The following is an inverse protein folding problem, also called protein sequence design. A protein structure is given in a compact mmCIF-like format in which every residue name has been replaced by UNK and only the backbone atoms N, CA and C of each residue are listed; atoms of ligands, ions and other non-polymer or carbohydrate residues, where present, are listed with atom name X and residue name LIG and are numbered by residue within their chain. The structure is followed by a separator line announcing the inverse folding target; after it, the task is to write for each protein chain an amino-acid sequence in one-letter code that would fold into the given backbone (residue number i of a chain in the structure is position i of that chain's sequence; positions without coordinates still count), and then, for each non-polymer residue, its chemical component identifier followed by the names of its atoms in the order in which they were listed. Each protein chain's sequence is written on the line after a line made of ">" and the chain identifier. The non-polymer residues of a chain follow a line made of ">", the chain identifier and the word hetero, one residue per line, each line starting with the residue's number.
data_IF_734469293020
#
_entry.id   IF_734469293020
#
_cell.length_a   1.000
_cell.length_b   1.000
_cell.length_c   1.000
_cell.angle_alpha   90.00
_cell.angle_beta   90.00
_cell.angle_gamma   90.00
#
_symmetry.space_group_name_H-M   'P 1'
#
loop_
_entity.id
_entity.type
_entity.pdbx_description
1 polymer ?
#
# COMPACT_ATOMS: atom_id res chain seq x y z
N UNK A 1 -9.92 -6.18 14.65
CA UNK A 1 -10.38 -5.87 13.15
C UNK A 1 -9.28 -7.15 12.60
N UNK A 2 -9.45 -8.07 11.61
CA UNK A 2 -8.31 -8.94 11.10
C UNK A 2 -8.03 -8.71 9.50
N UNK A 3 -9.30 -7.76 9.04
CA UNK A 3 -9.32 -7.43 7.65
C UNK A 3 -9.89 -5.65 7.52
N UNK A 4 -8.72 -4.89 7.21
CA UNK A 4 -8.41 -2.95 6.84
C UNK A 4 -8.74 -3.38 5.26
N UNK A 5 -9.52 -2.31 4.53
CA UNK A 5 -10.29 -2.35 3.37
C UNK A 5 -9.85 -0.76 3.52
N UNK A 6 -9.46 -0.15 2.06
CA UNK A 6 -10.00 1.41 1.89
C UNK A 6 -10.00 1.79 0.43
N UNK A 7 -10.90 2.00 0.08
CA UNK A 7 -11.64 2.91 -1.04
C UNK A 7 -11.81 4.41 -1.28
N UNK A 8 -10.92 4.87 -1.76
CA UNK A 8 -11.00 6.26 -1.05
C UNK A 8 -10.07 6.80 -2.15
N UNK A 9 -10.22 7.91 -3.42
CA UNK A 9 -9.65 8.69 -4.21
C UNK A 9 -8.64 9.54 -2.93
N UNK A 10 -8.48 9.49 -2.26
CA UNK A 10 -7.20 10.83 -1.09
C UNK A 10 -6.10 10.79 -1.97
N UNK A 11 -5.54 11.82 -1.64
CA UNK A 11 -4.45 12.17 -2.35
C UNK A 11 -3.15 12.35 -1.23
N UNK A 12 -4.07 11.78 0.05
CA UNK A 12 -2.92 11.96 0.93
C UNK A 12 -3.50 10.72 2.22
N UNK A 13 -2.49 9.79 2.86
CA UNK A 13 -2.95 8.92 3.88
C UNK A 13 -4.09 9.24 4.50
N UNK A 14 -4.92 8.02 4.59
CA UNK A 14 -6.37 7.92 5.16
C UNK A 14 -5.85 6.73 6.40
N UNK A 15 -5.46 6.07 6.22
CA UNK A 15 -5.29 5.75 7.77
C UNK A 15 -4.05 5.82 8.72
N UNK A 16 -3.86 5.93 9.96
CA UNK A 16 -3.29 6.49 11.09
C UNK A 16 -1.81 5.83 10.99
N UNK A 17 -1.16 6.72 11.44
CA UNK A 17 0.19 6.53 11.89
C UNK A 17 0.47 5.07 12.74
N UNK A 18 0.17 4.55 13.37
CA UNK A 18 0.13 3.34 13.93
C UNK A 18 0.50 2.40 13.49
N UNK A 19 1.74 1.17 14.06
CA UNK A 19 2.40 0.24 13.70
C UNK A 19 1.66 -1.20 14.24
N UNK A 20 0.75 -0.98 15.27
CA UNK A 20 0.02 -1.80 16.28
C UNK A 20 -0.93 -1.78 15.39
N UNK A 21 -1.98 -0.94 14.77
CA UNK A 21 -3.33 -1.70 13.90
C UNK A 21 -2.67 -2.19 12.63
N UNK A 22 -1.96 -2.90 12.36
CA UNK A 22 -1.07 -3.26 11.09
C UNK A 22 -0.70 -4.35 11.37
N UNK A 23 0.11 -4.87 12.34
CA UNK A 23 0.81 -6.19 12.67
C UNK A 23 -0.41 -7.37 12.70
N UNK A 24 -0.17 -8.53 11.73
CA UNK A 24 -0.40 -9.57 11.60
C UNK A 24 -2.43 -9.27 10.82
N UNK A 25 -2.41 -8.20 10.06
CA UNK A 25 -3.63 -7.85 9.34
C UNK A 25 -3.46 -7.67 8.17
N UNK A 26 -4.27 -8.64 7.41
CA UNK A 26 -4.87 -8.01 5.76
C UNK A 26 -5.16 -6.30 5.94
N UNK A 27 -4.71 -5.90 4.44
CA UNK A 27 -5.03 -4.36 4.08
C UNK A 27 -5.01 -4.86 3.15
N UNK A 28 -6.38 -3.58 2.67
CA UNK A 28 -6.86 -4.00 0.63
C UNK A 28 -6.91 -2.86 0.65
N UNK A 29 -6.38 -1.95 -0.36
CA UNK A 29 -6.29 -1.23 -1.18
C UNK A 29 -6.90 -0.82 -2.59
N UNK A 30 -7.57 -0.13 -2.33
CA UNK A 30 -8.67 -0.04 -3.75
C UNK A 30 -8.44 1.36 -4.33
N UNK A 31 -8.90 2.45 -3.87
CA UNK A 31 -8.98 3.76 -4.57
C UNK A 31 -7.47 4.23 -5.24
N UNK A 32 -6.58 3.77 -4.50
CA UNK A 32 -5.07 4.36 -5.44
C UNK A 32 -5.05 4.00 -6.37
N UNK A 33 -5.21 4.14 -7.61
CA UNK A 33 -5.12 3.77 -8.97
C UNK A 33 -4.68 5.01 -9.48
N UNK A 34 -4.13 6.15 -9.11
CA UNK A 34 -3.25 7.33 -9.82
C UNK A 34 -1.92 7.67 -9.10
N UNK A 35 -1.03 7.80 -10.03
CA UNK A 35 0.08 8.11 -9.21
C UNK A 35 0.51 8.65 -7.74
N UNK A 36 -0.33 10.06 -7.55
CA UNK A 36 -0.87 11.10 -6.73
C UNK A 36 -1.95 10.28 -5.81
N UNK A 37 -2.54 8.84 -6.15
CA UNK A 37 -3.39 9.15 -4.60
C UNK A 37 -2.58 8.23 -3.69
N UNK A 38 -3.07 8.22 -2.32
CA UNK A 38 -2.49 7.91 -1.64
C UNK A 38 -3.53 7.31 -0.41
N UNK A 39 -3.77 6.32 -0.10
CA UNK A 39 -4.64 5.61 0.91
C UNK A 39 -3.48 5.38 2.44
N UNK A 40 -2.31 4.43 1.75
CA UNK A 40 -1.88 3.73 2.89
C UNK A 40 -0.34 4.97 3.47
N UNK A 41 -0.80 4.33 5.44
CA UNK A 41 0.18 5.75 5.59
C UNK A 41 1.91 4.78 5.79
N UNK A 42 3.12 5.92 6.09
CA UNK A 42 4.01 5.07 5.82
C UNK A 42 4.45 3.58 6.70
N UNK A 43 4.28 3.97 7.88
CA UNK A 43 4.00 2.82 8.78
C UNK A 43 3.54 1.38 8.59
N UNK A 44 2.85 1.06 6.91
CA UNK A 44 2.27 0.05 6.64
C UNK A 44 3.71 -0.84 6.29
N UNK A 45 4.42 0.11 5.68
CA UNK A 45 5.37 -0.79 4.74
C UNK A 45 6.77 -1.20 5.90
N UNK A 46 6.89 -0.81 6.73
CA UNK A 46 7.83 -0.99 7.48
C UNK A 46 8.13 -2.53 7.78
N UNK A 47 6.70 -3.13 8.36
CA UNK A 47 6.96 -4.66 8.56
C UNK A 47 5.82 -5.84 7.48
N UNK A 48 5.62 -4.97 6.26
CA UNK A 48 4.48 -5.39 5.10
C UNK A 48 5.90 -6.96 5.07
N UNK A 49 5.44 -8.02 4.56
CA UNK A 49 5.73 -9.25 3.93
C UNK A 49 5.68 -9.72 3.19
N UNK A 50 4.50 -9.12 1.98
CA UNK A 50 4.39 -9.07 0.68
C UNK A 50 3.25 -8.19 0.44
N UNK A 51 3.41 -7.17 -0.64
CA UNK A 51 2.49 -6.46 -1.04
C UNK A 51 1.76 -7.44 -2.68
N UNK A 52 0.77 -7.62 -2.76
CA UNK A 52 -0.10 -8.09 -3.76
C UNK A 52 -0.17 -7.37 -4.58
N UNK A 53 -0.18 -7.24 -6.29
CA UNK A 53 -0.92 -6.57 -7.19
C UNK A 53 -1.61 -7.01 -7.39
N UNK A 54 -2.41 -6.82 -8.74
CA UNK A 54 -3.38 -6.77 -9.76
C UNK A 54 -2.45 -7.41 -11.01
N UNK A 55 -1.65 -6.32 -11.45
CA UNK A 55 -0.97 -6.32 -11.90
C UNK A 55 0.55 -5.38 -11.94
N UNK A 56 1.53 -5.78 -12.54
CA UNK A 56 2.67 -5.49 -12.43
C UNK A 56 2.81 -3.78 -13.07
N UNK A 57 1.93 -3.42 -13.41
CA UNK A 57 1.37 -2.08 -14.19
C UNK A 57 1.39 -1.01 -12.80
N UNK A 58 0.80 -1.73 -11.80
CA UNK A 58 -0.24 -0.98 -10.64
C UNK A 58 1.87 -0.33 -9.93
N UNK A 59 2.66 -0.63 -10.44
CA UNK A 59 3.95 -0.37 -10.01
C UNK A 59 4.73 1.32 -10.74
N UNK A 60 3.81 1.56 -11.48
CA UNK A 60 3.65 2.95 -12.49
C UNK A 60 2.20 3.71 -11.96
N UNK A 61 1.26 3.10 -11.49
CA UNK A 61 -0.20 3.58 -11.89
C UNK A 61 -0.45 3.79 -10.13
N UNK A 62 0.25 3.55 -9.46
CA UNK A 62 -0.81 3.64 -7.82
C UNK A 62 0.45 4.47 -7.07
N UNK A 63 -0.08 5.61 -6.52
CA UNK A 63 0.80 5.96 -5.45
C UNK A 63 1.46 4.93 -3.96
N UNK A 64 0.22 4.02 -3.57
CA UNK A 64 0.42 3.76 -2.46
C UNK A 64 1.91 2.54 -3.10
N UNK A 65 2.03 2.63 -4.33
CA UNK A 65 3.48 1.71 -4.57
C UNK A 65 4.67 2.51 -5.02
N UNK A 66 4.13 3.83 -5.64
CA UNK A 66 5.54 4.21 -6.67
C UNK A 66 6.20 5.38 -5.55
N UNK A 67 5.11 5.67 -4.54
CA UNK A 67 5.86 6.65 -3.33
C UNK A 67 6.93 6.10 -2.65
N UNK A 68 6.16 4.73 -1.96
CA UNK A 68 7.28 3.75 -1.20
C UNK A 68 8.51 3.56 -1.71
N UNK A 69 8.40 3.05 -2.89
CA UNK A 69 9.41 2.59 -3.42
C UNK A 69 10.42 3.59 -3.60
N UNK A 70 9.68 4.79 -4.14
CA UNK A 70 10.62 6.10 -4.06
C UNK A 70 11.52 6.25 -3.10
N UNK A 71 10.51 6.25 -1.93
CA UNK A 71 11.38 6.84 -0.59
C UNK A 71 12.24 5.39 0.18
N UNK A 72 12.73 4.27 -0.77
CA UNK A 72 13.19 2.99 -0.13
C UNK A 72 12.06 2.46 1.28
N UNK A 73 10.81 2.46 1.47
CA UNK A 73 10.08 2.13 2.61
C UNK A 73 9.78 0.72 2.06
N UNK A 74 9.65 0.76 0.68
CA UNK A 74 8.96 -0.73 -0.24
C UNK A 74 10.09 -1.19 -1.02
N UNK A 75 10.55 -2.59 -0.60
CA UNK A 75 11.39 -3.19 -1.54
C UNK A 75 10.73 -3.61 -3.16
N UNK A 76 11.21 -3.46 -4.21
CA UNK A 76 9.95 -3.97 -4.98
C UNK A 76 10.14 -5.79 -5.31
N UNK A 77 10.90 -6.26 -4.59
CA UNK A 77 11.10 -7.91 -4.36
C UNK A 77 9.70 -8.43 -3.74
N UNK A 78 9.41 -7.17 -2.39
CA UNK A 78 8.09 -7.55 -2.10
C UNK A 78 6.93 -7.51 -2.73
N UNK A 79 7.08 -7.13 -3.99
CA UNK A 79 5.89 -6.79 -4.70
C UNK A 79 5.42 -7.86 -5.81
N UNK A 80 4.44 -8.36 -5.63
CA UNK A 80 3.96 -9.64 -6.57
C UNK A 80 2.78 -9.75 -7.08
N UNK A 81 2.62 -9.62 -8.39
CA UNK A 81 1.27 -10.36 -8.85
C UNK A 81 0.68 -11.67 -8.62
N UNK A 82 -0.74 -10.80 -8.39
CA UNK A 82 -1.78 -11.88 -8.21
C UNK A 82 -1.86 -12.82 -9.18
N UNK A 83 -1.30 -13.49 -10.00
CA UNK A 83 -1.41 -14.32 -11.14
C UNK A 83 -1.25 -15.79 -11.66
#
# INVERSE_FOLDING_TARGET
>A
SDIIITSTSSISPVLPEDEQIFNGKLIIGIGSYLPHMREFSDTIYKNLDYLYVDTLDSIKESGDIIQPLQNNWLDSSKVVAFS
#
